data_IF_039867087556
#
_entry.id   IF_039867087556
#
_cell.length_a   1.000
_cell.length_b   1.000
_cell.length_c   1.000
_cell.angle_alpha   90.00
_cell.angle_beta   90.00
_cell.angle_gamma   90.00
#
_symmetry.space_group_name_H-M   'P 1'
#
loop_
_entity.id
_entity.type
_entity.pdbx_description
1 polymer ?
#
# COMPACT_ATOMS: atom_id res chain seq x y z
N UNK A 1 -23.40 14.34 -17.37
CA UNK A 1 -23.42 13.52 -15.90
C UNK A 1 -22.98 13.92 -15.03
N UNK A 2 -23.38 13.97 -13.58
CA UNK A 2 -22.91 14.27 -12.42
C UNK A 2 -21.76 13.86 -12.21
N UNK A 3 -20.64 13.85 -11.82
CA UNK A 3 -19.26 12.86 -11.44
C UNK A 3 -19.56 12.52 -10.09
N UNK A 4 -19.20 10.70 -10.22
CA UNK A 4 -19.88 10.18 -8.68
C UNK A 4 -18.92 10.57 -7.88
N UNK A 5 -18.67 10.94 -6.87
CA UNK A 5 -17.78 11.57 -6.08
C UNK A 5 -17.46 10.10 -5.07
N UNK A 6 -16.22 9.84 -4.85
CA UNK A 6 -15.89 8.86 -4.11
C UNK A 6 -15.97 9.10 -2.88
N UNK A 7 -16.27 8.06 -2.34
CA UNK A 7 -16.56 8.00 -0.75
C UNK A 7 -15.09 7.37 -0.08
N UNK A 8 -14.92 8.09 1.15
CA UNK A 8 -13.92 7.77 2.08
C UNK A 8 -14.51 6.95 3.11
N UNK A 9 -13.74 5.97 3.46
CA UNK A 9 -14.33 5.35 4.65
C UNK A 9 -13.36 5.33 5.93
N UNK A 10 -13.39 5.14 6.84
CA UNK A 10 -12.21 5.29 7.57
C UNK A 10 -12.69 3.73 9.02
N UNK A 11 -12.36 2.37 8.83
CA UNK A 11 -12.59 1.51 9.48
C UNK A 11 -11.69 1.26 10.52
N UNK A 12 -10.47 2.10 10.72
CA UNK A 12 -9.96 1.69 12.46
C UNK A 12 -9.22 0.38 11.86
N UNK A 13 -8.90 -0.35 13.32
CA UNK A 13 -8.28 -1.49 13.56
C UNK A 13 -8.80 -2.82 13.03
N UNK A 14 -9.20 -3.30 12.04
CA UNK A 14 -9.88 -4.26 11.11
C UNK A 14 -9.08 -5.31 11.04
N UNK A 15 -9.67 -6.71 10.98
CA UNK A 15 -8.63 -7.75 10.46
C UNK A 15 -9.05 -8.07 9.00
N UNK A 16 -7.57 -8.30 8.72
CA UNK A 16 -7.48 -8.73 7.34
C UNK A 16 -8.07 -9.98 6.21
N UNK A 17 -8.49 -10.58 7.03
CA UNK A 17 -9.81 -11.53 6.09
C UNK A 17 -11.46 -11.10 6.15
N UNK A 18 -11.88 -10.59 6.93
CA UNK A 18 -13.12 -9.92 7.28
C UNK A 18 -13.05 -8.86 5.99
N UNK A 19 -11.58 -7.60 5.99
CA UNK A 19 -11.77 -6.48 5.16
C UNK A 19 -11.40 -7.22 3.55
N UNK A 20 -10.78 -8.22 3.40
CA UNK A 20 -10.65 -9.10 2.11
C UNK A 20 -11.97 -9.35 1.16
N UNK A 21 -12.49 -10.23 2.69
CA UNK A 21 -14.29 -10.46 2.20
C UNK A 21 -15.00 -9.46 1.98
N UNK A 22 -14.96 -8.39 2.70
CA UNK A 22 -15.71 -6.97 2.65
C UNK A 22 -15.67 -6.44 0.82
N UNK A 23 -14.09 -6.62 0.56
CA UNK A 23 -13.60 -5.50 -0.60
C UNK A 23 -14.22 -6.84 -2.18
N UNK A 24 -14.15 -8.21 -1.72
CA UNK A 24 -14.72 -9.05 -2.81
C UNK A 24 -16.13 -8.85 -2.78
N UNK A 25 -17.08 -8.49 -1.59
CA UNK A 25 -18.21 -8.42 -1.75
C UNK A 25 -18.72 -7.39 -2.81
N UNK A 26 -18.11 -6.18 -2.15
CA UNK A 26 -18.24 -4.96 -2.62
C UNK A 26 -17.87 -4.96 -4.38
N UNK A 27 -16.80 -5.25 -4.92
CA UNK A 27 -16.13 -5.53 -6.18
C UNK A 27 -17.38 -6.22 -7.06
N UNK A 28 -18.18 -7.48 -6.29
CA UNK A 28 -18.70 -8.55 -7.06
C UNK A 28 -20.05 -7.72 -7.31
N UNK A 29 -20.66 -7.05 -6.37
CA UNK A 29 -21.93 -6.16 -6.08
C UNK A 29 -22.09 -5.04 -6.81
N UNK A 30 -21.11 -4.85 -7.17
CA UNK A 30 -21.03 -2.99 -7.86
C UNK A 30 -21.53 -2.84 -8.94
N UNK A 31 -22.75 -1.70 -8.59
CA UNK A 31 -23.11 -1.67 -10.43
C UNK A 31 -22.91 -0.51 -10.83
N UNK A 32 -23.35 0.29 -12.51
CA UNK A 32 -22.42 0.90 -13.06
C UNK A 32 -22.47 2.43 -12.14
N UNK A 33 -23.73 2.42 -11.46
CA UNK A 33 -23.77 3.37 -10.28
C UNK A 33 -22.84 3.31 -8.99
N UNK A 34 -22.63 2.46 -8.67
CA UNK A 34 -21.85 2.20 -7.42
C UNK A 34 -20.91 3.47 -7.13
N UNK A 35 -20.48 3.96 -6.31
CA UNK A 35 -19.72 5.16 -6.05
C UNK A 35 -18.03 4.64 -5.82
N UNK A 36 -17.33 4.92 -6.24
CA UNK A 36 -16.23 4.81 -5.77
C UNK A 36 -15.51 4.73 -4.48
N UNK A 37 -14.74 3.76 -4.00
CA UNK A 37 -14.31 4.11 -2.44
C UNK A 37 -13.06 4.09 -2.09
N UNK A 38 -12.46 4.64 -1.19
CA UNK A 38 -11.01 4.44 -0.39
C UNK A 38 -11.09 4.20 0.93
N UNK A 39 -10.82 3.04 1.11
CA UNK A 39 -11.05 2.37 2.86
C UNK A 39 -9.67 2.91 3.74
N UNK A 40 -9.65 3.40 4.60
CA UNK A 40 -8.80 3.92 5.22
C UNK A 40 -8.45 3.10 6.14
N UNK A 41 -7.27 1.99 6.82
CA UNK A 41 -7.39 1.12 7.56
C UNK A 41 -6.03 0.85 8.21
N UNK A 42 -6.44 -0.11 9.67
CA UNK A 42 -4.98 -0.51 10.20
C UNK A 42 -5.17 -2.33 10.13
N UNK A 43 -4.01 -3.34 9.96
CA UNK A 43 -4.82 -4.01 10.62
C UNK A 43 -3.53 -4.54 11.72
N UNK A 44 -4.44 -6.15 12.45
CA UNK A 44 -3.42 -6.78 13.41
C UNK A 44 -2.67 -7.47 12.80
N UNK A 45 -1.53 -7.46 13.48
CA UNK A 45 -0.17 -8.28 12.70
C UNK A 45 -0.79 -9.63 11.90
N UNK A 46 -0.19 -9.63 10.48
CA UNK A 46 -0.89 -10.50 9.30
C UNK A 46 0.57 -10.74 8.65
N UNK A 47 0.88 -11.59 7.88
CA UNK A 47 1.47 -12.08 6.64
C UNK A 47 0.42 -12.19 5.69
N UNK A 48 0.45 -11.49 4.50
CA UNK A 48 -0.10 -11.65 3.14
C UNK A 48 0.54 -12.39 2.07
N UNK A 49 -0.09 -13.24 1.61
CA UNK A 49 0.62 -14.15 0.09
C UNK A 49 -0.57 -13.67 -0.79
N UNK A 50 0.19 -12.57 -2.05
CA UNK A 50 -0.39 -12.58 -3.18
C UNK A 50 -0.38 -13.58 -4.07
N UNK A 51 -0.81 -13.83 -5.53
CA UNK A 51 -0.39 -14.46 -6.75
C UNK A 51 0.14 -15.06 -6.76
N UNK A 52 1.71 -13.92 -6.54
CA UNK A 52 3.07 -14.49 -6.99
C UNK A 52 3.40 -15.19 -5.49
N UNK A 53 2.73 -15.16 -4.55
CA UNK A 53 3.46 -15.79 -3.70
C UNK A 53 3.98 -16.78 -3.37
N UNK A 54 5.45 -17.46 -3.12
CA UNK A 54 5.94 -18.54 -2.77
C UNK A 54 6.32 -19.03 -1.55
N UNK A 55 5.92 -20.04 -0.52
CA UNK A 55 6.13 -20.60 0.89
C UNK A 55 7.78 -20.21 1.05
N UNK A 56 8.66 -20.56 0.20
CA UNK A 56 10.22 -20.33 0.09
C UNK A 56 10.32 -19.10 0.90
N UNK A 57 9.44 -17.50 0.07
CA UNK A 57 10.01 -16.21 1.09
C UNK A 57 9.07 -16.36 2.11
N UNK A 58 8.77 -16.74 2.70
CA UNK A 58 7.88 -16.97 4.44
C UNK A 58 9.04 -17.57 5.15
N UNK A 59 9.68 -17.39 5.84
CA UNK A 59 11.17 -17.45 6.44
C UNK A 59 10.96 -18.06 8.16
N UNK A 60 10.32 -17.60 8.69
CA UNK A 60 10.15 -17.65 10.21
C UNK A 60 8.95 -16.73 10.75
N UNK A 61 8.08 -17.34 10.33
CA UNK A 61 6.64 -16.29 10.52
C UNK A 61 5.89 -16.23 11.97
N UNK A 62 6.55 -17.26 13.04
CA UNK A 62 6.60 -17.73 14.25
C UNK A 62 4.47 -17.65 14.16
N UNK A 63 3.95 -16.64 15.44
CA UNK A 63 2.92 -17.02 15.64
C UNK A 63 1.93 -15.54 14.67
N UNK A 64 2.03 -14.69 13.99
CA UNK A 64 1.53 -14.17 13.02
C UNK A 64 1.21 -15.46 11.81
N UNK A 65 -0.23 -14.85 11.73
CA UNK A 65 -1.25 -15.72 10.67
C UNK A 65 -0.67 -15.34 9.07
N UNK A 66 -1.29 -16.19 8.34
CA UNK A 66 -0.24 -15.94 7.22
C UNK A 66 -1.87 -16.38 6.30
N UNK A 67 -2.28 -15.04 5.82
CA UNK A 67 -3.55 -15.19 4.97
C UNK A 67 -2.98 -15.44 3.45
N UNK A 68 -3.77 -16.44 2.33
CA UNK A 68 -3.52 -16.01 1.16
C UNK A 68 -4.97 -14.88 0.40
N UNK A 69 -4.03 -14.42 -0.29
CA UNK A 69 -4.89 -13.44 -1.07
C UNK A 69 -4.74 -13.55 -2.25
N UNK A 70 -5.54 -12.77 -3.53
CA UNK A 70 -5.71 -12.64 -4.63
C UNK A 70 -4.82 -11.58 -5.19
N UNK A 71 -4.55 -10.29 -4.40
CA UNK A 71 -3.63 -9.24 -4.52
C UNK A 71 -2.43 -9.58 -5.66
N UNK A 72 -2.32 -8.81 -6.54
CA UNK A 72 -0.58 -8.71 -6.90
C UNK A 72 0.34 -9.31 -6.08
N UNK A 73 1.60 -9.10 -6.78
CA UNK A 73 2.81 -9.77 -5.52
C UNK A 73 2.75 -10.53 -5.16
N UNK A 74 3.94 -10.48 -4.07
CA UNK A 74 4.46 -11.69 -2.86
C UNK A 74 3.86 -11.84 -2.20
N UNK A 75 4.55 -11.85 -0.73
CA UNK A 75 4.37 -11.96 0.97
C UNK A 75 4.71 -10.52 1.24
N UNK A 76 3.88 -10.34 1.69
CA UNK A 76 4.41 -8.56 2.80
C UNK A 76 3.48 -8.81 4.03
N UNK A 77 3.97 -8.09 5.36
CA UNK A 77 3.51 -7.86 6.14
C UNK A 77 2.44 -6.61 6.73
N UNK A 78 1.45 -6.50 7.70
CA UNK A 78 0.71 -5.93 7.81
C UNK A 78 0.59 -5.65 9.32
N UNK A 79 0.55 -4.35 10.75
CA UNK A 79 0.55 -4.08 11.60
C UNK A 79 0.49 -3.20 12.19
N UNK A 80 0.02 -2.37 13.20
CA UNK A 80 -0.51 -1.53 13.87
C UNK A 80 0.79 -0.27 13.30
N UNK A 81 0.01 0.89 13.40
CA UNK A 81 1.12 1.82 12.77
C UNK A 81 1.39 2.07 11.00
N UNK A 82 0.81 1.10 10.39
CA UNK A 82 0.85 1.20 9.16
C UNK A 82 -0.41 1.92 8.64
N UNK A 83 -0.59 2.42 7.69
CA UNK A 83 -1.52 3.38 6.90
C UNK A 83 -1.46 2.36 5.68
N UNK A 84 -3.01 1.44 5.79
CA UNK A 84 -3.75 0.59 4.64
C UNK A 84 -4.47 1.39 4.47
N UNK A 85 -4.49 1.69 2.76
CA UNK A 85 -5.99 1.90 1.96
C UNK A 85 -5.88 1.28 1.07
N UNK A 86 -7.47 0.82 0.88
CA UNK A 86 -7.59 -0.07 0.12
C UNK A 86 -8.72 0.71 -1.11
N UNK A 87 -8.29 0.52 -2.33
CA UNK A 87 -9.34 1.53 -3.39
C UNK A 87 -10.12 0.56 -4.35
N UNK A 88 -11.05 0.94 -3.94
CA UNK A 88 -12.03 0.08 -4.94
C UNK A 88 -12.80 1.08 -6.09
N UNK A 89 -12.30 1.10 -7.18
CA UNK A 89 -12.22 2.13 -8.17
C UNK A 89 -12.64 1.29 -9.51
N UNK A 90 -13.84 1.87 -10.43
CA UNK A 90 -14.21 2.03 -11.68
C UNK A 90 -13.51 2.49 -12.48
N UNK A 91 -12.41 1.55 -12.88
CA UNK A 91 -11.67 2.01 -13.83
C UNK A 91 -12.07 2.41 -15.29
N UNK A 92 -13.08 1.44 -15.63
CA UNK A 92 -13.39 2.18 -17.16
C UNK A 92 -14.08 3.11 -17.11
N UNK A 93 -15.06 3.64 -16.03
CA UNK A 93 -15.67 4.84 -15.99
C UNK A 93 -14.36 5.91 -15.60
N UNK A 94 -12.94 5.77 -14.96
CA UNK A 94 -11.95 6.83 -14.53
C UNK A 94 -10.86 6.90 -15.62
N UNK A 95 -11.57 6.22 -16.75
CA UNK A 95 -10.65 5.70 -18.26
C UNK A 95 -8.98 5.81 -18.08
N UNK A 96 -8.44 5.00 -16.85
CA UNK A 96 -7.37 4.19 -17.07
C UNK A 96 -7.36 3.21 -16.38
N UNK A 97 -5.97 2.33 -17.07
CA UNK A 97 -5.76 1.15 -16.84
C UNK A 97 -5.23 0.50 -15.29
N UNK A 98 -4.85 -0.54 -15.10
CA UNK A 98 -4.09 -1.18 -13.76
C UNK A 98 -2.38 -0.28 -13.79
N UNK A 99 -2.07 -0.34 -14.52
CA UNK A 99 -0.65 0.68 -14.70
C UNK A 99 -0.29 1.54 -14.31
N UNK A 100 -1.80 2.53 -14.85
CA UNK A 100 -1.73 4.00 -14.52
C UNK A 100 -2.16 4.03 -13.00
N UNK A 101 -3.12 3.57 -11.95
CA UNK A 101 -3.78 3.30 -11.10
C UNK A 101 -2.15 3.36 -10.19
N UNK A 102 -1.71 2.10 -10.73
CA UNK A 102 -0.07 1.64 -9.88
C UNK A 102 0.72 3.38 -9.80
N UNK A 103 0.63 3.63 -11.24
CA UNK A 103 1.82 5.03 -11.18
C UNK A 103 1.22 6.36 -10.24
N UNK A 104 -0.30 6.40 -10.26
CA UNK A 104 -1.17 7.60 -9.36
C UNK A 104 -0.85 7.00 -7.63
N UNK A 105 -0.80 5.74 -7.14
CA UNK A 105 -0.97 5.57 -6.00
C UNK A 105 0.45 5.50 -5.39
N UNK A 106 1.46 5.34 -6.40
CA UNK A 106 2.83 5.32 -5.55
C UNK A 106 3.52 6.88 -5.63
N UNK A 107 2.66 7.40 -6.73
CA UNK A 107 3.15 9.24 -6.73
C UNK A 107 2.30 9.95 -6.00
N UNK A 108 0.69 9.56 -5.11
CA UNK A 108 0.47 9.51 -3.80
C UNK A 108 1.25 9.74 -2.76
N UNK A 109 1.70 8.44 -2.96
CA UNK A 109 2.81 8.26 -1.07
C UNK A 109 3.67 9.30 -1.66
N UNK A 110 4.81 9.30 -2.76
CA UNK A 110 5.84 10.16 -2.84
C UNK A 110 5.55 11.84 -2.52
N UNK A 111 4.39 11.98 -2.66
CA UNK A 111 3.96 13.68 -2.56
C UNK A 111 4.23 13.97 -1.24
N UNK A 112 3.37 12.77 -0.64
CA UNK A 112 2.69 12.96 1.05
C UNK A 112 3.87 12.86 1.72
N UNK A 113 5.14 11.78 1.42
CA UNK A 113 6.54 11.73 1.66
C UNK A 113 7.21 13.12 1.66
N UNK A 114 7.18 13.73 0.31
CA UNK A 114 8.15 14.93 -0.01
C UNK A 114 7.14 15.88 1.24
N UNK A 115 6.15 15.79 1.34
CA UNK A 115 5.61 17.31 2.58
C UNK A 115 6.29 17.26 3.91
N UNK A 116 6.57 15.78 3.93
CA UNK A 116 7.12 16.21 5.39
C UNK A 116 8.90 15.67 5.23
N UNK A 117 9.50 16.30 3.75
CA UNK A 117 11.08 16.49 3.66
C UNK A 117 11.63 15.08 3.40
N UNK A 118 10.78 13.83 3.23
CA UNK A 118 11.28 12.95 2.64
C UNK A 118 11.22 12.54 1.29
N UNK A 119 13.08 12.42 1.09
CA UNK A 119 12.95 12.09 -0.64
C UNK A 119 12.81 10.86 -0.53
N UNK A 120 11.53 9.99 -1.65
CA UNK A 120 11.31 9.14 -1.73
C UNK A 120 10.94 8.67 -3.68
N UNK A 121 11.19 7.49 -4.19
CA UNK A 121 10.97 7.28 -5.47
C UNK A 121 10.30 6.06 -5.38
N UNK A 122 9.57 5.53 -7.01
CA UNK A 122 9.01 4.46 -7.24
C UNK A 122 10.20 3.98 -8.04
N UNK A 123 9.77 2.27 -8.40
CA UNK A 123 10.88 1.60 -9.20
C UNK A 123 10.15 1.17 -10.13
N UNK A 124 10.55 0.72 -11.48
CA UNK A 124 9.99 0.68 -12.79
C UNK A 124 9.86 -1.26 -12.80
N UNK A 125 10.82 -1.87 -12.55
CA UNK A 125 11.07 -3.28 -11.60
C UNK A 125 10.02 -3.39 -10.28
N UNK A 126 10.07 -2.98 -9.58
CA UNK A 126 9.82 -3.97 -8.38
C UNK A 126 8.47 -2.53 -7.81
N UNK A 127 7.19 -2.76 -7.95
CA UNK A 127 6.33 -1.49 -7.42
C UNK A 127 6.52 -1.26 -6.22
N UNK A 128 6.32 0.19 -5.75
CA UNK A 128 6.11 0.53 -4.80
C UNK A 128 7.18 1.67 -4.70
N UNK A 129 7.30 2.31 -3.42
CA UNK A 129 7.83 3.65 -2.82
C UNK A 129 9.30 2.97 -2.13
N UNK A 130 10.32 3.46 -2.56
CA UNK A 130 11.84 3.54 -2.12
C UNK A 130 12.44 4.79 -1.12
N UNK A 131 13.51 5.09 -0.38
CA UNK A 131 13.84 5.76 0.27
C UNK A 131 15.74 5.27 -0.03
N UNK A 132 16.22 6.15 -0.40
CA UNK A 132 17.75 5.98 -1.25
C UNK A 132 18.00 7.01 -0.40
N UNK A 133 19.18 6.53 0.58
CA UNK A 133 20.11 7.77 1.50
C UNK A 133 21.27 6.24 1.92
N UNK A 134 22.32 7.04 2.85
CA UNK A 134 23.45 6.61 3.81
C UNK A 134 22.43 6.21 4.83
N UNK A 135 22.76 5.09 5.41
CA UNK A 135 21.58 4.50 6.43
C UNK A 135 22.75 4.87 7.44
N UNK A 136 22.36 4.76 8.98
CA UNK A 136 23.33 5.00 9.79
C UNK A 136 23.95 3.35 9.95
N UNK A 137 23.12 2.77 10.12
CA UNK A 137 23.24 1.09 10.39
C UNK A 137 23.86 0.26 8.83
N UNK A 138 23.94 0.88 8.16
CA UNK A 138 24.24 0.52 6.15
C UNK A 138 25.64 0.25 6.20
N UNK A 139 26.49 -0.94 5.35
CA UNK A 139 27.64 -0.61 5.38
C UNK A 139 28.20 0.07 4.96
N UNK A 140 29.24 1.00 5.75
CA UNK A 140 30.43 1.89 5.34
C UNK A 140 30.93 2.27 3.97
N UNK A 141 31.40 3.21 3.15
CA UNK A 141 31.62 3.41 2.31
C UNK A 141 31.08 2.87 1.13
N UNK A 142 30.21 1.96 0.99
CA UNK A 142 29.13 1.88 -0.36
C UNK A 142 28.64 2.74 -0.31
N UNK A 143 27.43 2.15 -1.86
CA UNK A 143 26.75 2.97 -2.45
C UNK A 143 25.78 3.05 -1.47
N UNK A 144 24.68 4.39 -1.29
CA UNK A 144 23.47 4.71 -0.93
C UNK A 144 22.57 3.20 -0.79
N UNK A 145 22.03 2.84 0.06
CA UNK A 145 21.20 1.92 0.05
C UNK A 145 19.44 2.30 -0.07
N UNK A 146 18.95 1.16 -0.70
CA UNK A 146 17.08 1.48 -0.76
C UNK A 146 16.86 0.49 -0.09
N UNK A 147 15.66 1.32 0.76
CA UNK A 147 14.76 1.08 2.05
C UNK A 147 13.45 1.20 1.23
N UNK A 148 12.54 0.34 1.40
CA UNK A 148 11.32 0.44 0.92
C UNK A 148 10.03 0.85 1.85
N UNK A 149 9.49 1.84 1.51
CA UNK A 149 8.92 2.62 2.65
C UNK A 149 7.43 2.39 2.50
N UNK A 150 6.85 2.22 1.09
CA UNK A 150 5.45 1.87 0.45
C UNK A 150 5.22 0.35 -0.08
N UNK A 151 4.48 -0.12 0.26
CA UNK A 151 3.67 -1.14 -0.56
C UNK A 151 2.59 -1.05 -1.37
N UNK A 152 2.59 -1.69 -2.51
CA UNK A 152 1.39 -1.99 -3.24
C UNK A 152 0.91 -3.32 -3.64
N UNK A 153 -0.41 -3.59 -4.10
CA UNK A 153 -0.92 -4.73 -4.61
C UNK A 153 -1.77 -4.68 -4.87
N UNK A 154 -2.36 -4.77 -6.10
CA UNK A 154 -3.82 -4.43 -6.61
C UNK A 154 -4.29 -5.56 -7.27
N UNK A 155 -5.63 -6.00 -7.41
CA UNK A 155 -6.36 -6.72 -7.84
C UNK A 155 -7.51 -5.85 -9.33
N UNK A 156 -7.34 -6.20 -10.34
CA UNK A 156 -8.56 -5.95 -11.35
C UNK A 156 -9.67 -7.19 -11.62
N UNK A 157 -10.81 -6.61 -11.44
CA UNK A 157 -11.64 -7.71 -11.91
C UNK A 157 -13.14 -7.14 -12.20
N UNK A 158 -13.62 -7.42 -13.46
CA UNK A 158 -14.37 -6.92 -13.97
C UNK A 158 -14.00 -4.87 -14.31
N UNK A 159 -13.15 -4.63 -14.70
CA UNK A 159 -12.88 -3.10 -14.84
C UNK A 159 -12.57 -2.35 -13.08
N UNK A 160 -12.84 -3.52 -12.42
CA UNK A 160 -13.02 -2.18 -11.11
C UNK A 160 -11.72 -3.05 -9.95
N UNK A 161 -10.66 -1.93 -9.79
CA UNK A 161 -10.05 -2.54 -8.35
C UNK A 161 -10.61 -2.47 -7.27
N UNK A 162 -9.39 -3.50 -6.17
CA UNK A 162 -9.69 -3.40 -5.04
C UNK A 162 -8.19 -4.32 -4.36
N UNK A 163 -8.20 -4.48 -3.41
CA UNK A 163 -6.59 -3.85 -2.30
C UNK A 163 -6.24 -2.50 -2.61
N UNK A 164 -5.09 -2.32 -2.52
CA UNK A 164 -4.18 -0.67 -2.55
C UNK A 164 -2.91 -0.87 -2.12
N UNK A 165 -2.39 0.02 -1.14
CA UNK A 165 -1.38 0.27 -0.78
C UNK A 165 -1.46 0.18 0.53
N UNK A 166 -0.09 0.12 1.20
CA UNK A 166 0.23 0.29 2.49
C UNK A 166 1.32 0.69 2.83
N UNK A 167 1.53 2.13 3.45
CA UNK A 167 2.94 2.71 3.96
C UNK A 167 3.11 2.89 5.09
N UNK A 168 4.35 2.36 5.43
CA UNK A 168 4.73 2.47 6.73
C UNK A 168 5.30 3.66 7.95
N UNK A 169 4.18 4.14 8.75
CA UNK A 169 3.66 5.10 9.49
C UNK A 169 5.35 4.91 10.57
N UNK A 170 4.44 4.34 11.53
CA UNK A 170 5.10 4.12 12.73
C UNK A 170 5.01 3.14 13.67
N UNK A 171 5.32 1.56 13.05
CA UNK A 171 5.20 -0.03 13.29
C UNK A 171 6.59 -0.41 13.90
N UNK A 172 5.87 -1.76 14.19
CA UNK A 172 7.10 -2.98 14.16
C UNK A 172 8.06 -3.30 12.83
N UNK A 173 8.70 -2.79 12.16
CA UNK A 173 9.15 -3.52 11.04
C UNK A 173 10.02 -4.76 11.24
N UNK A 174 10.32 -5.34 12.72
CA UNK A 174 10.67 -6.67 12.74
C UNK A 174 10.19 -7.51 11.89
N UNK A 175 8.68 -7.92 11.78
CA UNK A 175 8.41 -8.58 11.10
C UNK A 175 8.99 -8.99 9.51
N UNK A 176 9.08 -7.91 9.03
CA UNK A 176 9.58 -7.89 7.62
C UNK A 176 10.67 -8.61 7.36
N UNK A 177 11.60 -8.80 8.72
CA UNK A 177 12.92 -9.79 8.24
C UNK A 177 12.42 -11.09 8.40
N UNK A 178 11.57 -11.63 8.92
CA UNK A 178 11.19 -13.08 8.78
C UNK A 178 10.29 -13.44 7.82
N UNK A 179 10.32 -12.77 6.17
CA UNK A 179 10.44 -12.90 5.16
C UNK A 179 10.95 -12.62 4.14
N UNK A 180 10.97 -12.85 2.58
CA UNK A 180 11.70 -12.20 1.36
C UNK A 180 10.68 -11.15 0.59
N UNK A 181 10.23 -9.70 1.46
CA UNK A 181 9.34 -8.98 0.76
C UNK A 181 9.59 -8.96 -0.75
N UNK A 182 8.29 -9.05 -1.18
CA UNK A 182 8.34 -8.26 -2.86
C UNK A 182 9.13 -9.98 -3.55
N UNK A 183 9.49 -11.04 -3.05
CA UNK A 183 10.60 -12.13 -3.12
C UNK A 183 11.82 -11.95 -3.54
N UNK A 184 12.15 -10.35 -3.16
CA UNK A 184 13.59 -9.62 -2.72
C UNK A 184 14.16 -10.26 -1.69
N UNK A 185 15.07 -11.29 -1.31
CA UNK A 185 16.27 -11.27 -0.76
C UNK A 185 16.89 -10.46 -0.49
N UNK A 186 16.80 -9.73 1.35
CA UNK A 186 17.77 -9.05 2.20
C UNK A 186 17.11 -7.36 1.58
N UNK A 187 15.92 -7.26 1.10
CA UNK A 187 14.92 -6.20 1.37
C UNK A 187 14.70 -5.38 2.94
N UNK A 188 15.24 -4.49 3.14
CA UNK A 188 15.17 -4.03 4.12
C UNK A 188 13.54 -2.98 3.74
N UNK A 189 13.54 -2.45 5.08
CA UNK A 189 12.14 -1.72 5.30
C UNK A 189 12.24 -0.66 6.04
N UNK A 190 11.63 0.38 5.51
CA UNK A 190 12.08 2.08 6.87
C UNK A 190 10.55 2.27 6.73
N UNK A 191 10.25 3.52 7.55
CA UNK A 191 9.14 4.32 7.81
C UNK A 191 8.90 5.39 8.10
N UNK A 192 7.95 6.38 8.02
CA UNK A 192 8.03 7.93 8.27
C UNK A 192 8.89 8.41 9.20
N UNK A 193 8.24 7.74 10.59
CA UNK A 193 8.95 8.29 11.86
C UNK A 193 10.53 8.07 11.84
N UNK A 194 11.31 6.99 11.49
CA UNK A 194 12.72 6.92 11.45
C UNK A 194 12.89 8.18 10.31
N UNK A 195 12.88 8.69 9.64
CA UNK A 195 12.90 9.55 8.50
C UNK A 195 12.70 10.92 9.17
N UNK A 196 12.10 11.70 10.17
CA UNK A 196 11.60 12.59 10.51
C UNK A 196 10.54 13.52 10.44
N UNK A 197 9.73 12.29 9.65
CA UNK A 197 8.49 12.71 9.33
C UNK A 197 7.64 12.26 10.70
N UNK A 198 6.19 12.67 10.59
CA UNK A 198 4.91 12.57 11.50
C UNK A 198 5.09 11.15 11.83
N UNK A 199 5.25 10.36 13.51
CA UNK A 199 4.50 9.01 13.88
C UNK A 199 3.25 8.75 14.08
N UNK A 200 2.52 10.18 13.94
CA UNK A 200 0.68 9.89 13.78
C UNK A 200 0.26 9.61 12.67
N UNK A 201 -0.05 8.50 13.02
CA UNK A 201 -0.92 7.85 12.09
C UNK A 201 -2.40 8.44 11.73
N UNK A 202 -2.89 9.08 12.17
CA UNK A 202 -3.63 9.54 11.26
C UNK A 202 -4.00 10.85 10.69
N UNK A 203 -2.56 11.69 11.25
CA UNK A 203 -1.74 12.22 10.32
C UNK A 203 -2.08 12.24 9.13
N UNK A 204 -0.99 11.16 9.26
CA UNK A 204 -0.54 10.96 8.08
C UNK A 204 -1.30 10.21 7.31
N UNK A 205 -2.36 9.67 7.24
CA UNK A 205 -3.89 9.11 6.89
C UNK A 205 -4.83 10.63 6.37
N UNK A 206 -4.70 11.13 6.97
CA UNK A 206 -5.08 12.64 6.05
C UNK A 206 -4.50 13.09 5.04
N UNK A 207 -3.49 13.59 5.11
CA UNK A 207 -2.08 14.08 3.99
C UNK A 207 -2.41 12.86 2.83
N UNK A 208 -2.20 11.93 3.26
CA UNK A 208 -2.41 10.69 1.99
C UNK A 208 -3.82 10.89 1.13
N UNK A 209 -4.85 10.80 2.12
CA UNK A 209 -6.35 10.80 1.59
C UNK A 209 -6.00 12.18 0.67
N UNK A 210 -5.57 13.30 1.04
CA UNK A 210 -6.00 14.42 -0.16
C UNK A 210 -5.10 14.47 -1.43
N UNK A 211 -3.74 13.79 -0.85
CA UNK A 211 -2.89 13.60 -1.93
C UNK A 211 -3.91 12.52 -3.40
N UNK A 212 -4.73 11.24 -2.56
CA UNK A 212 -4.89 10.32 -3.19
C UNK A 212 -6.38 10.43 -4.18
N UNK A 213 -7.12 11.56 -3.69
CA UNK A 213 -8.22 11.95 -3.91
C UNK A 213 -7.96 12.88 -5.52
N UNK A 214 -7.04 13.35 -4.90
CA UNK A 214 -6.91 14.66 -6.12
C UNK A 214 -6.14 13.97 -7.57
N UNK A 215 -4.96 12.81 -7.27
CA UNK A 215 -4.40 11.69 -7.97
C UNK A 215 -5.54 10.79 -8.85
N UNK A 216 -6.37 10.44 -7.92
CA UNK A 216 -7.87 9.47 -8.37
C UNK A 216 -8.89 9.98 -9.23
N UNK A 217 -8.89 11.23 -8.93
CA UNK A 217 -9.73 11.76 -10.10
C UNK A 217 -9.61 11.53 -11.64
N UNK A 218 -11.15 12.12 -12.55
CA UNK A 218 -10.94 11.48 -13.78
C UNK A 218 -9.46 12.52 -14.62
N UNK A 219 -8.90 12.17 -15.63
CA UNK A 219 -7.98 12.95 -16.04
C UNK A 219 -8.85 14.69 -16.16
N UNK A 220 -8.42 15.57 -15.88
CA UNK A 220 -7.94 16.48 -15.93
C UNK A 220 -8.16 16.90 -17.87
N UNK A 221 -8.92 17.37 -18.62
CA UNK A 221 -9.33 17.55 -19.72
C UNK A 221 -8.46 18.85 -20.47
#
# INVERSE_FOLDING_TARGET
MAAIKTVVRQLGLIGYSETYAQMRDFTAARGPEAADELWFLEHPPVFTQGQAGKAEHVLAPGDIPIVQSNRGGQVTYHGPGQAVVYVLLDLHRLGYGARDLVRRLEQAMIETLAGYGIAAQARPDAPGVYVERDWADGPRGQRPEQRKIGSLGLRVSRGCSYHGIALNVNMDLEPFGRINPCGLAGMRMTQVSELGGPADLGRVMRDLEAFLLNKLGPPSL
#
